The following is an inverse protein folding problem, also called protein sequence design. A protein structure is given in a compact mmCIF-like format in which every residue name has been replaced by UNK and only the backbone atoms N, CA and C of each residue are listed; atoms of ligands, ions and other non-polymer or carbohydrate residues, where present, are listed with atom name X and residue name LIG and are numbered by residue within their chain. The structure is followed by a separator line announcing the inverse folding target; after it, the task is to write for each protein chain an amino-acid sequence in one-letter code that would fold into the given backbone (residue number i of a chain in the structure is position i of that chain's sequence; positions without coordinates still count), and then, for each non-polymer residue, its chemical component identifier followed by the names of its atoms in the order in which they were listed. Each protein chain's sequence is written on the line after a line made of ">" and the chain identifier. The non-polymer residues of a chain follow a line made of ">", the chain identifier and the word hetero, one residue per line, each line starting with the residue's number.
data_IF_627382978453
#
_entry.id   IF_627382978453
#
_cell.length_a   1.000
_cell.length_b   1.000
_cell.length_c   1.000
_cell.angle_alpha   90.00
_cell.angle_beta   90.00
_cell.angle_gamma   90.00
#
_symmetry.space_group_name_H-M   'P 1'
#
loop_
_entity.id
_entity.type
_entity.pdbx_description
1 polymer ?
#
# COMPACT_ATOMS: atom_id res chain seq x y z
N UNK A 1 8.30 16.64 17.11
CA UNK A 1 6.51 15.88 17.43
C UNK A 1 6.51 15.48 15.68
N UNK A 2 6.25 14.33 15.70
CA UNK A 2 6.05 13.85 13.68
C UNK A 2 4.35 13.98 13.50
N UNK A 3 3.63 14.76 14.53
CA UNK A 3 2.41 14.97 13.86
C UNK A 3 1.54 15.79 14.62
N UNK A 4 0.94 17.10 14.64
CA UNK A 4 0.08 17.97 14.74
C UNK A 4 -1.03 16.88 15.20
N UNK A 5 -1.73 16.03 15.00
CA UNK A 5 -2.83 15.11 15.77
C UNK A 5 -2.52 14.81 17.04
N UNK A 6 -1.18 14.50 17.12
CA UNK A 6 -0.99 14.15 18.52
C UNK A 6 -0.30 15.24 19.33
N UNK A 7 0.15 16.88 18.77
CA UNK A 7 0.15 17.91 19.54
C UNK A 7 -1.40 18.10 20.55
N UNK A 8 -2.43 17.91 19.44
CA UNK A 8 -3.96 17.96 20.36
C UNK A 8 -3.92 16.98 20.94
N UNK A 9 -3.52 15.59 20.68
CA UNK A 9 -3.90 15.21 21.96
C UNK A 9 -3.50 15.48 23.39
N UNK A 10 -2.03 15.66 23.78
CA UNK A 10 -1.27 16.36 24.15
C UNK A 10 -1.47 17.42 24.84
N UNK A 11 -2.05 18.43 23.98
CA UNK A 11 -2.95 19.74 24.52
C UNK A 11 -4.49 19.14 25.25
N UNK A 12 -4.99 17.99 24.89
CA UNK A 12 -6.56 17.92 25.53
C UNK A 12 -5.89 17.39 27.46
N UNK A 13 -4.92 16.33 27.07
CA UNK A 13 -4.13 15.80 27.77
C UNK A 13 -4.31 16.59 29.16
N UNK A 14 -3.51 17.76 28.73
CA UNK A 14 -2.51 18.98 29.61
C UNK A 14 -4.23 19.54 30.14
N UNK A 15 -4.85 19.82 29.57
CA UNK A 15 -6.12 20.45 29.48
C UNK A 15 -7.32 20.35 30.49
N UNK A 16 -7.43 18.55 30.10
CA UNK A 16 -8.19 18.02 31.04
C UNK A 16 -7.64 18.05 32.35
N UNK A 17 -5.98 17.62 32.89
CA UNK A 17 -5.26 17.59 34.07
C UNK A 17 -5.41 18.84 35.03
N UNK A 18 -5.22 20.41 34.36
CA UNK A 18 -5.40 21.30 35.00
C UNK A 18 -6.87 21.86 35.53
N UNK A 19 -7.85 21.13 34.27
CA UNK A 19 -9.39 21.26 34.69
C UNK A 19 -9.44 20.35 35.95
N UNK A 20 -9.21 19.51 35.91
CA UNK A 20 -9.10 18.54 37.82
C UNK A 20 -8.58 19.05 38.77
N UNK A 21 -7.57 19.72 38.50
CA UNK A 21 -6.54 20.68 39.58
C UNK A 21 -7.22 21.44 40.06
N UNK A 22 -7.65 22.62 38.64
CA UNK A 22 -7.66 24.09 39.19
C UNK A 22 -9.48 24.18 39.44
N UNK A 23 -10.10 25.46 39.75
CA UNK A 23 -11.02 26.09 39.60
C UNK A 23 -11.49 26.85 38.40
N UNK A 24 -12.55 27.72 38.05
CA UNK A 24 -12.59 28.19 37.11
C UNK A 24 -12.04 29.11 36.49
N UNK A 25 -11.46 30.23 37.41
CA UNK A 25 -11.16 31.64 37.41
C UNK A 25 -9.47 30.59 37.32
N UNK A 26 -8.82 30.29 38.23
CA UNK A 26 -7.44 29.75 37.53
C UNK A 26 -7.18 29.55 36.55
N UNK A 27 -8.18 28.47 36.20
CA UNK A 27 -7.85 27.86 34.66
C UNK A 27 -8.43 28.54 33.43
N UNK A 28 -9.06 29.46 33.72
CA UNK A 28 -9.19 31.22 32.84
C UNK A 28 -7.61 31.43 32.38
N UNK A 29 -7.15 32.08 33.62
CA UNK A 29 -5.83 32.36 33.78
C UNK A 29 -4.66 31.88 32.90
N UNK A 30 -4.47 30.23 33.19
CA UNK A 30 -3.99 29.09 32.55
C UNK A 30 -3.71 29.03 31.11
N UNK A 31 -5.30 29.44 30.87
CA UNK A 31 -5.52 29.15 29.16
C UNK A 31 -4.99 30.60 28.29
N UNK A 32 -5.48 31.63 29.54
CA UNK A 32 -4.54 32.85 28.72
C UNK A 32 -2.90 32.40 28.54
N UNK A 33 -2.34 32.15 29.95
CA UNK A 33 -0.64 32.44 29.83
C UNK A 33 -0.17 31.16 29.07
N UNK A 34 -1.09 30.35 28.33
CA UNK A 34 -0.88 29.22 27.48
C UNK A 34 -1.18 29.57 26.01
N UNK A 35 -1.92 30.73 25.55
CA UNK A 35 -2.21 31.12 24.80
C UNK A 35 -3.42 30.32 24.06
N UNK A 36 -4.12 29.80 24.60
CA UNK A 36 -5.30 28.80 24.73
C UNK A 36 -6.74 29.54 25.02
N UNK A 37 -7.63 29.41 23.84
CA UNK A 37 -8.65 29.73 23.89
C UNK A 37 -9.70 29.06 24.74
N UNK A 38 -10.45 29.16 26.14
CA UNK A 38 -11.34 28.81 27.28
C UNK A 38 -12.46 28.34 26.53
N UNK A 39 -12.75 29.41 26.08
CA UNK A 39 -14.61 29.13 25.13
C UNK A 39 -14.22 27.87 24.37
N UNK A 40 -13.64 27.40 23.52
CA UNK A 40 -13.10 26.67 22.44
C UNK A 40 -12.59 25.37 23.15
N UNK A 41 -11.84 26.00 24.27
CA UNK A 41 -11.54 24.05 25.04
C UNK A 41 -12.81 23.85 25.81
N UNK A 42 -14.07 24.27 26.25
CA UNK A 42 -15.16 24.02 26.72
C UNK A 42 -15.83 23.16 25.45
N UNK A 43 -15.95 23.92 24.21
CA UNK A 43 -16.97 23.35 22.84
C UNK A 43 -16.24 21.77 22.61
N UNK A 44 -14.98 22.13 22.41
CA UNK A 44 -13.85 20.93 22.35
C UNK A 44 -14.83 19.61 23.56
N UNK A 45 -14.64 20.10 24.77
CA UNK A 45 -15.13 19.01 25.57
C UNK A 45 -16.41 18.56 25.77
N UNK A 46 -17.50 19.83 25.30
CA UNK A 46 -18.65 19.01 25.02
C UNK A 46 -18.76 18.66 23.91
N UNK A 47 -18.41 18.62 22.68
CA UNK A 47 -17.92 17.78 21.43
C UNK A 47 -17.46 16.24 21.73
N UNK A 48 -16.53 16.54 22.86
CA UNK A 48 -15.61 14.79 22.60
C UNK A 48 -16.89 13.91 24.07
N UNK A 49 -17.43 14.56 24.62
CA UNK A 49 -18.92 14.29 25.74
C UNK A 49 -19.81 13.25 24.96
N UNK A 50 -20.25 14.26 23.62
CA UNK A 50 -21.60 13.38 22.80
C UNK A 50 -20.93 12.51 22.14
N UNK A 51 -19.88 12.69 21.14
CA UNK A 51 -18.99 11.58 21.08
C UNK A 51 -19.02 10.33 21.80
N UNK A 52 -18.78 10.42 23.38
CA UNK A 52 -18.72 9.14 23.82
C UNK A 52 -19.85 8.88 24.35
N UNK A 53 -20.85 9.59 24.13
CA UNK A 53 -22.17 9.11 24.77
C UNK A 53 -22.71 8.20 22.90
N UNK A 54 -22.23 8.77 22.03
CA UNK A 54 -22.48 7.86 20.71
C UNK A 54 -21.90 6.67 20.78
N UNK A 55 -20.53 6.73 21.14
CA UNK A 55 -19.74 5.55 21.11
C UNK A 55 -20.35 4.06 22.16
N UNK A 56 -21.43 5.26 23.29
CA UNK A 56 -21.43 4.26 24.15
C UNK A 56 -23.11 3.59 23.52
N UNK A 57 -23.97 4.40 23.05
CA UNK A 57 -25.00 3.77 22.47
C UNK A 57 -24.84 2.75 20.92
N UNK A 58 -23.48 2.95 20.79
CA UNK A 58 -22.98 2.17 19.64
C UNK A 58 -22.31 1.05 20.04
N UNK A 59 -22.34 1.22 21.54
CA UNK A 59 -21.68 -0.26 22.35
C UNK A 59 -20.57 -0.47 21.70
N UNK A 60 -19.72 1.17 21.30
CA UNK A 60 -18.46 0.68 21.13
C UNK A 60 -17.34 0.59 22.52
N UNK A 61 -16.39 -0.11 22.48
CA UNK A 61 -15.95 -0.44 23.75
C UNK A 61 -14.63 1.32 23.49
N UNK A 62 -14.33 1.71 24.55
CA UNK A 62 -13.51 2.79 24.65
C UNK A 62 -12.21 2.62 24.89
N UNK A 63 -11.07 2.77 24.83
CA UNK A 63 -9.41 2.17 24.83
C UNK A 63 -9.46 2.64 26.28
N UNK A 64 -8.81 1.93 27.26
CA UNK A 64 -8.69 1.89 28.84
C UNK A 64 -7.13 2.54 28.98
N UNK A 65 -6.16 2.18 28.23
CA UNK A 65 -4.81 2.88 27.87
C UNK A 65 -4.47 3.60 26.34
N UNK A 66 -3.96 4.67 26.63
CA UNK A 66 -3.60 5.34 25.72
C UNK A 66 -3.42 4.68 24.08
N UNK A 67 -3.88 4.82 23.12
CA UNK A 67 -3.46 3.89 21.85
C UNK A 67 -1.99 4.98 21.59
N UNK A 68 -1.08 3.57 21.23
CA UNK A 68 0.19 3.48 20.37
C UNK A 68 0.31 5.44 19.49
N UNK A 69 1.30 5.62 18.65
CA UNK A 69 1.89 6.69 17.64
C UNK A 69 0.76 5.81 16.37
N UNK A 70 0.79 4.77 16.30
CA UNK A 70 0.45 3.92 14.49
C UNK A 70 -0.93 3.78 15.07
N UNK A 71 -1.28 3.34 15.94
CA UNK A 71 -2.94 3.23 16.29
C UNK A 71 -4.18 4.53 15.88
N UNK A 72 -3.18 5.17 16.80
CA UNK A 72 -3.49 6.74 16.88
C UNK A 72 -3.98 7.26 15.32
N UNK A 73 -2.85 7.22 14.30
CA UNK A 73 -2.95 7.51 12.81
C UNK A 73 -3.47 6.83 11.92
N UNK A 74 -3.57 5.60 12.31
CA UNK A 74 -4.14 4.56 11.72
C UNK A 74 -5.21 4.38 11.42
N UNK A 75 -6.11 4.47 12.51
CA UNK A 75 -7.60 5.06 12.58
C UNK A 75 -7.95 6.49 12.59
N UNK A 76 -7.07 7.71 12.29
CA UNK A 76 -7.38 8.82 11.59
C UNK A 76 -6.87 9.33 10.51
N UNK A 77 -6.50 8.05 9.38
CA UNK A 77 -5.83 7.92 7.75
C UNK A 77 -7.42 7.29 7.43
N UNK A 78 -7.82 6.41 8.34
CA UNK A 78 -9.08 5.39 7.53
C UNK A 78 -10.16 6.93 7.29
N UNK A 79 -10.38 7.41 7.50
CA UNK A 79 -11.31 9.54 7.32
C UNK A 79 -10.26 9.84 6.39
N UNK A 80 -9.55 9.53 6.33
CA UNK A 80 -8.64 11.04 5.60
C UNK A 80 -7.52 10.29 4.44
N UNK A 81 -7.93 9.29 3.88
CA UNK A 81 -7.59 8.58 2.20
C UNK A 81 -7.46 9.10 1.07
N UNK A 82 -8.07 10.57 1.04
CA UNK A 82 -7.84 11.56 -0.17
C UNK A 82 -7.45 12.67 0.35
N UNK A 83 -6.76 12.51 1.35
CA UNK A 83 -5.83 14.13 2.04
C UNK A 83 -4.52 13.46 2.57
N UNK A 84 -3.66 11.95 1.62
CA UNK A 84 -2.23 11.48 1.97
C UNK A 84 -1.78 12.68 0.61
N UNK A 85 -0.21 12.73 0.78
CA UNK A 85 0.37 13.28 -0.08
C UNK A 85 1.72 12.40 -0.01
N UNK A 86 2.07 12.28 -0.99
CA UNK A 86 3.66 11.86 -1.10
C UNK A 86 5.09 12.82 -1.75
N UNK A 87 5.50 13.06 -1.17
CA UNK A 87 6.89 13.80 -1.01
C UNK A 87 7.46 13.71 -2.50
N UNK A 88 7.46 14.87 -3.29
CA UNK A 88 8.38 15.16 -4.76
C UNK A 88 9.86 15.60 -4.56
N UNK A 89 10.58 15.49 -5.31
CA UNK A 89 11.50 15.70 -5.40
C UNK A 89 11.89 17.37 -5.39
N UNK A 90 11.18 17.89 -5.52
CA UNK A 90 10.86 19.66 -5.58
C UNK A 90 10.58 20.18 -4.40
N UNK A 91 10.45 18.93 -3.36
CA UNK A 91 10.07 19.36 -2.03
C UNK A 91 8.35 19.57 -1.52
N UNK A 92 7.26 19.91 -2.48
CA UNK A 92 6.31 20.06 -2.37
C UNK A 92 5.63 18.17 -2.39
N UNK A 93 4.44 17.82 -2.19
CA UNK A 93 3.48 17.01 -2.36
C UNK A 93 2.69 16.89 -3.60
N UNK A 94 2.66 15.37 -3.52
CA UNK A 94 1.47 15.02 -4.61
C UNK A 94 0.65 14.34 -3.77
N UNK A 95 -0.44 14.91 -4.13
CA UNK A 95 -2.18 14.19 -3.27
C UNK A 95 -3.00 13.88 -4.38
N UNK A 96 -3.96 13.23 -4.00
CA UNK A 96 -4.81 12.76 -4.83
C UNK A 96 -4.97 13.59 -5.89
N UNK A 97 -5.67 12.79 -7.42
CA UNK A 97 -6.16 13.33 -8.43
C UNK A 97 -5.05 14.76 -8.86
N UNK A 98 -3.44 13.75 -8.76
CA UNK A 98 -2.49 15.14 -9.14
C UNK A 98 -2.20 16.37 -8.63
N UNK A 99 -2.85 16.84 -7.19
CA UNK A 99 -3.07 18.30 -7.08
C UNK A 99 -1.57 18.13 -6.04
N UNK A 100 -1.01 19.14 -6.49
CA UNK A 100 0.27 19.93 -6.04
C UNK A 100 -0.19 20.97 -4.69
N UNK A 101 0.92 20.60 -3.60
CA UNK A 101 0.27 21.03 -2.10
C UNK A 101 1.29 21.24 -1.09
N UNK A 102 1.82 22.10 -0.44
CA UNK A 102 2.90 22.22 0.43
C UNK A 102 2.43 22.65 2.37
N UNK A 103 3.24 21.91 2.77
CA UNK A 103 2.77 22.22 4.29
C UNK A 103 2.75 23.03 4.69
N UNK A 104 1.84 23.81 5.53
CA UNK A 104 1.82 25.02 5.99
C UNK A 104 2.45 25.23 7.18
N UNK A 105 3.55 26.43 6.89
CA UNK A 105 4.17 26.95 7.68
C UNK A 105 3.97 26.53 9.19
N UNK A 106 2.69 26.89 9.45
CA UNK A 106 2.50 26.86 11.15
C UNK A 106 2.25 25.57 11.63
N UNK A 107 2.23 24.49 10.70
CA UNK A 107 2.90 22.72 11.40
C UNK A 107 4.01 22.35 11.90
N UNK A 108 3.66 22.02 13.16
CA UNK A 108 5.14 21.31 13.28
C UNK A 108 6.11 20.45 12.91
N UNK A 109 5.74 19.68 12.09
CA UNK A 109 6.26 18.97 11.29
C UNK A 109 6.78 19.32 10.01
N UNK A 110 6.70 20.59 9.65
CA UNK A 110 7.39 21.45 8.39
C UNK A 110 8.96 21.53 8.10
N UNK A 111 9.50 20.85 8.83
CA UNK A 111 11.22 21.04 8.92
C UNK A 111 11.15 19.76 8.65
N UNK A 112 10.77 18.65 8.95
CA UNK A 112 10.83 17.03 8.66
C UNK A 112 10.51 16.82 7.32
N UNK A 113 9.81 17.06 6.42
CA UNK A 113 9.11 16.89 5.30
C UNK A 113 9.14 15.42 5.02
N UNK A 114 8.48 14.64 5.59
CA UNK A 114 8.27 12.89 5.60
C UNK A 114 7.65 12.30 4.28
N UNK A 115 8.24 11.64 3.54
CA UNK A 115 8.08 10.94 2.40
C UNK A 115 6.45 10.64 2.23
N UNK A 116 5.69 10.42 3.19
CA UNK A 116 4.50 10.30 3.16
C UNK A 116 3.42 11.35 4.71
N UNK A 117 2.58 11.82 3.57
CA UNK A 117 1.92 12.57 4.78
C UNK A 117 0.06 12.46 4.75
N UNK A 118 -0.13 12.43 6.20
CA UNK A 118 -1.81 12.92 5.88
C UNK A 118 -1.98 13.84 6.26
N UNK A 119 -2.86 14.53 6.03
CA UNK A 119 -3.54 16.58 6.12
C UNK A 119 -4.97 16.30 6.77
N UNK A 120 -5.56 16.98 7.97
CA UNK A 120 -6.62 17.10 8.19
C UNK A 120 -7.53 18.41 7.05
N UNK A 121 -7.18 18.91 6.87
CA UNK A 121 -7.86 19.92 5.44
C UNK A 121 -6.45 20.15 4.38
N UNK A 122 -7.04 20.82 3.45
CA UNK A 122 -6.26 21.51 2.16
C UNK A 122 -6.67 22.75 2.10
N UNK A 123 -6.00 23.75 2.34
CA UNK A 123 -6.98 25.13 2.25
C UNK A 123 -5.76 25.73 1.24
N UNK A 124 -6.27 26.56 0.24
CA UNK A 124 -6.08 27.49 -0.74
C UNK A 124 -5.83 28.96 -0.65
N UNK A 125 -4.97 29.45 -0.76
CA UNK A 125 -4.32 30.28 -0.27
C UNK A 125 -3.59 31.41 -1.73
N UNK A 126 -2.22 31.62 -1.71
CA UNK A 126 -1.86 31.56 -2.87
C UNK A 126 -1.30 30.45 -3.37
N UNK A 127 -0.93 29.53 -2.87
CA UNK A 127 -0.92 28.59 -2.98
C UNK A 127 -2.03 27.22 -2.26
N UNK A 128 -1.90 25.60 -2.54
CA UNK A 128 -2.81 24.57 -1.54
C UNK A 128 -1.34 24.69 -0.37
N UNK A 129 -2.34 24.29 0.63
CA UNK A 129 -1.28 23.94 2.20
C UNK A 129 -2.15 23.10 2.70
N UNK A 130 -1.43 22.12 3.02
CA UNK A 130 -1.91 21.41 4.42
C UNK A 130 -1.88 21.51 5.85
N UNK A 131 -2.61 21.58 6.28
CA UNK A 131 -2.72 22.30 7.80
C UNK A 131 -3.31 20.68 8.50
N UNK A 132 -2.58 20.30 9.56
CA UNK A 132 -2.85 19.45 10.55
C UNK A 132 -2.56 18.28 9.96
N UNK A 133 -0.88 18.19 9.94
CA UNK A 133 -0.46 16.84 8.97
C UNK A 133 0.25 16.30 10.31
N UNK A 134 0.58 14.79 9.53
CA UNK A 134 0.80 13.94 10.56
C UNK A 134 1.99 12.74 9.13
N UNK A 135 3.01 12.75 9.52
CA UNK A 135 3.71 11.57 8.97
C UNK A 135 3.04 10.52 9.02
N UNK A 136 2.82 9.39 7.88
CA UNK A 136 1.96 8.29 7.94
C UNK A 136 3.24 7.45 7.59
N UNK A 137 3.36 5.86 7.21
CA UNK A 137 4.03 5.10 6.49
C UNK A 137 3.10 3.95 5.11
N UNK A 138 3.74 3.90 3.75
CA UNK A 138 3.06 3.83 3.04
C UNK A 138 1.73 2.55 3.48
N UNK A 139 2.86 1.46 4.14
CA UNK A 139 2.72 0.42 4.47
C UNK A 139 1.27 -0.04 5.33
N UNK A 140 0.61 1.46 5.96
CA UNK A 140 -0.64 1.69 6.35
C UNK A 140 -1.40 1.85 5.39
N UNK A 141 -1.34 2.48 3.94
CA UNK A 141 -2.72 2.83 2.83
C UNK A 141 -3.10 1.92 2.81
N UNK A 142 -2.48 0.41 2.08
CA UNK A 142 -2.86 -0.61 1.79
C UNK A 142 -4.08 -1.21 2.33
N UNK A 143 -4.19 -1.53 3.70
CA UNK A 143 -4.94 -2.24 4.43
C UNK A 143 -5.76 -1.45 4.73
N UNK A 144 -5.79 0.01 5.10
CA UNK A 144 -7.12 0.70 5.26
C UNK A 144 -8.12 1.13 3.68
N UNK A 145 -7.41 1.10 2.69
CA UNK A 145 -7.82 1.94 1.39
C UNK A 145 -8.08 0.37 -0.04
N UNK A 146 -8.45 -0.71 1.00
CA UNK A 146 -8.63 -1.40 0.26
C UNK A 146 -9.98 -1.89 -0.65
N UNK A 147 -10.79 -1.18 -0.37
CA UNK A 147 -12.02 -0.78 -0.93
C UNK A 147 -11.63 0.39 -2.49
N UNK A 148 -10.78 1.40 -2.08
CA UNK A 148 -10.63 2.52 -3.22
C UNK A 148 -9.47 1.87 -3.90
N UNK A 149 -8.24 1.15 -3.59
CA UNK A 149 -6.82 1.03 -4.18
C UNK A 149 -7.48 0.20 -5.41
N UNK A 150 -6.52 0.67 -6.66
CA UNK A 150 -6.52 -0.31 -7.91
C UNK A 150 -5.20 -0.74 -7.84
N UNK A 151 -5.77 -1.93 -8.45
CA UNK A 151 -4.26 -2.96 -8.67
C UNK A 151 -4.23 -3.14 -10.13
N UNK A 152 -2.95 -2.86 -10.47
CA UNK A 152 -2.63 -3.17 -11.95
C UNK A 152 -1.43 -4.30 -12.12
N UNK A 153 -1.54 -5.11 -13.01
CA UNK A 153 -0.50 -6.15 -13.32
C UNK A 153 0.34 -5.95 -14.84
N UNK A 154 1.54 -6.37 -14.35
CA UNK A 154 1.76 -6.35 -15.50
C UNK A 154 3.75 -6.77 -15.61
N UNK A 155 3.91 -7.21 -16.94
CA UNK A 155 5.10 -7.88 -17.01
C UNK A 155 5.17 -9.26 -16.23
N UNK A 156 4.26 -9.94 -16.47
CA UNK A 156 3.92 -11.97 -16.69
C UNK A 156 5.34 -12.27 -17.27
N UNK A 157 5.81 -13.22 -16.16
CA UNK A 157 6.87 -13.85 -16.79
C UNK A 157 7.57 -15.16 -16.12
N UNK A 158 7.98 -15.85 -16.48
CA UNK A 158 8.25 -17.18 -15.62
C UNK A 158 9.55 -16.85 -15.07
N UNK A 159 9.38 -17.19 -13.70
CA UNK A 159 10.06 -17.48 -12.30
C UNK A 159 10.89 -18.65 -12.19
N UNK A 160 11.82 -19.39 -12.97
CA UNK A 160 12.41 -20.56 -12.66
C UNK A 160 12.57 -21.11 -11.17
N UNK A 161 13.03 -20.48 -10.64
CA UNK A 161 13.64 -20.13 -8.91
C UNK A 161 12.45 -20.75 -8.34
N UNK A 162 11.28 -20.24 -8.62
CA UNK A 162 10.35 -20.38 -7.64
C UNK A 162 9.42 -21.45 -8.44
N UNK A 163 9.48 -21.80 -9.56
CA UNK A 163 8.61 -22.46 -10.35
C UNK A 163 6.84 -22.13 -10.64
N UNK A 164 7.08 -20.96 -10.64
CA UNK A 164 5.86 -20.30 -10.90
C UNK A 164 6.17 -18.87 -11.67
N UNK A 165 4.25 -18.82 -12.83
CA UNK A 165 4.39 -17.36 -13.65
C UNK A 165 4.13 -16.22 -12.13
N UNK A 166 5.40 -15.05 -12.12
CA UNK A 166 5.09 -13.89 -11.52
C UNK A 166 4.80 -12.60 -12.39
N UNK A 167 4.19 -11.60 -11.98
CA UNK A 167 3.70 -10.17 -12.38
C UNK A 167 4.24 -9.49 -11.24
N UNK A 168 4.73 -8.09 -12.17
CA UNK A 168 4.89 -7.23 -10.88
C UNK A 168 3.38 -6.62 -10.75
N UNK A 169 2.91 -6.06 -9.32
CA UNK A 169 1.68 -5.31 -8.99
C UNK A 169 2.08 -4.29 -8.62
N UNK A 170 1.39 -2.89 -9.45
CA UNK A 170 1.50 -1.71 -8.78
C UNK A 170 -0.18 -1.38 -8.42
N UNK A 171 0.34 -0.95 -7.00
CA UNK A 171 -1.01 -0.28 -6.57
C UNK A 171 -1.16 1.39 -6.44
N UNK A 172 -2.05 1.55 -6.85
CA UNK A 172 -2.72 3.53 -6.72
C UNK A 172 -3.93 3.91 -6.04
N UNK A 173 -3.67 4.49 -5.29
CA UNK A 173 -4.98 5.32 -4.72
C UNK A 173 -5.11 6.63 -4.96
N UNK A 174 -6.59 7.21 -6.11
CA UNK A 174 -6.73 8.23 -6.29
C UNK A 174 -5.68 8.81 -7.18
N UNK A 175 -5.03 7.85 -7.58
CA UNK A 175 -3.81 8.17 -8.97
C UNK A 175 -1.93 8.68 -8.34
N UNK A 176 -2.52 8.36 -7.01
CA UNK A 176 -0.96 8.22 -6.36
C UNK A 176 -0.48 6.93 -6.69
N UNK A 177 0.69 6.42 -6.71
CA UNK A 177 1.49 5.54 -6.85
C UNK A 177 1.90 4.90 -5.53
N UNK A 178 0.87 4.18 -4.45
CA UNK A 178 1.64 3.68 -3.35
C UNK A 178 2.43 2.81 -2.98
N UNK A 179 2.18 1.54 -4.05
CA UNK A 179 2.98 0.72 -4.42
C UNK A 179 3.97 0.08 -5.99
N UNK A 180 5.00 0.67 -6.50
CA UNK A 180 5.07 0.65 -7.67
C UNK A 180 5.48 -0.66 -8.46
N UNK A 181 5.88 -0.96 -7.67
CA UNK A 181 6.30 -2.72 -8.35
C UNK A 181 6.74 -3.77 -7.04
N UNK A 182 5.69 -4.37 -7.03
CA UNK A 182 5.68 -6.04 -6.08
C UNK A 182 5.61 -6.78 -7.05
N UNK A 183 6.45 -7.94 -6.93
CA UNK A 183 6.23 -8.96 -7.32
C UNK A 183 5.14 -9.85 -6.70
N UNK A 184 4.29 -10.47 -7.57
CA UNK A 184 3.26 -11.51 -7.00
C UNK A 184 3.20 -12.82 -7.85
N UNK A 185 2.63 -13.93 -7.52
CA UNK A 185 2.08 -15.44 -7.96
C UNK A 185 1.18 -14.51 -8.57
N UNK A 186 1.01 -15.29 -10.14
CA UNK A 186 0.41 -14.32 -11.28
C UNK A 186 -0.71 -15.42 -11.40
N UNK A 187 -0.82 -16.99 -11.16
CA UNK A 187 -1.18 -17.80 -11.64
C UNK A 187 -2.64 -17.41 -11.10
N UNK A 188 -3.15 -17.07 -9.87
CA UNK A 188 -4.74 -17.33 -9.47
C UNK A 188 -5.25 -16.02 -10.28
N UNK A 189 -4.56 -14.93 -10.64
CA UNK A 189 -5.14 -13.56 -11.18
C UNK A 189 -5.42 -13.27 -12.83
N UNK A 190 -4.21 -14.46 -13.61
CA UNK A 190 -4.58 -14.57 -14.41
C UNK A 190 -4.21 -16.34 -15.22
N UNK A 191 -4.71 -17.24 -15.15
CA UNK A 191 -4.34 -18.87 -15.10
C UNK A 191 -4.25 -18.88 -16.45
N UNK A 192 -4.89 -18.16 -17.65
CA UNK A 192 -4.48 -18.47 -18.76
C UNK A 192 -3.15 -18.26 -19.54
N UNK A 193 -2.92 -17.20 -19.48
CA UNK A 193 -1.73 -16.09 -19.36
C UNK A 193 -0.37 -16.90 -18.84
N UNK A 194 -0.77 -18.03 -17.71
CA UNK A 194 0.09 -18.02 -16.74
C UNK A 194 0.35 -19.51 -17.34
N UNK A 195 -0.64 -20.07 -17.70
CA UNK A 195 -0.31 -21.26 -18.55
C UNK A 195 0.31 -21.42 -19.63
N UNK A 196 0.02 -20.14 -20.33
CA UNK A 196 0.57 -20.41 -21.58
C UNK A 196 2.18 -20.02 -21.42
N UNK A 197 2.72 -18.83 -20.24
CA UNK A 197 3.79 -18.75 -20.07
C UNK A 197 5.06 -19.94 -19.06
N UNK A 198 3.79 -21.14 -18.15
CA UNK A 198 4.56 -22.14 -17.79
C UNK A 198 4.81 -23.33 -19.55
N UNK A 199 4.04 -23.21 -20.04
CA UNK A 199 4.18 -24.44 -21.10
C UNK A 199 4.95 -23.97 -21.82
N UNK A 200 5.29 -22.47 -22.40
CA UNK A 200 6.62 -22.01 -22.83
C UNK A 200 8.03 -21.67 -22.65
N UNK A 201 7.91 -21.34 -21.27
CA UNK A 201 9.11 -20.93 -20.56
C UNK A 201 9.36 -22.60 -20.20
N UNK A 202 8.97 -23.06 -19.22
CA UNK A 202 8.98 -24.06 -18.15
C UNK A 202 9.15 -25.51 -18.84
N UNK A 203 8.21 -25.98 -19.85
CA UNK A 203 8.05 -27.44 -20.52
C UNK A 203 8.98 -27.37 -21.85
N UNK A 204 8.76 -26.11 -22.76
CA UNK A 204 9.03 -26.03 -24.04
C UNK A 204 10.57 -25.57 -23.85
N UNK A 205 11.11 -24.51 -23.24
CA UNK A 205 12.33 -24.27 -23.10
C UNK A 205 12.74 -25.14 -22.10
N UNK A 206 12.21 -25.78 -21.23
CA UNK A 206 13.21 -26.87 -20.50
C UNK A 206 13.66 -25.73 -19.28
N UNK A 207 13.17 -24.51 -19.10
CA UNK A 207 13.70 -23.69 -17.50
C UNK A 207 12.62 -23.88 -16.38
N UNK A 208 12.81 -25.15 -16.02
CA UNK A 208 11.85 -25.98 -14.89
C UNK A 208 13.12 -26.44 -13.96
N UNK A 209 12.91 -26.78 -13.07
CA UNK A 209 13.89 -27.22 -12.03
C UNK A 209 12.60 -28.60 -11.12
N UNK A 210 12.93 -29.65 -11.89
CA UNK A 210 11.70 -30.58 -11.88
C UNK A 210 12.77 -31.52 -11.70
N UNK A 211 12.25 -32.98 -10.62
CA UNK A 211 12.63 -34.57 -10.43
C UNK A 211 11.76 -35.38 -10.99
N UNK A 212 11.26 -34.49 -12.07
CA UNK A 212 10.47 -35.88 -12.79
C UNK A 212 11.49 -36.37 -14.15
N UNK A 213 11.29 -37.69 -14.08
CA UNK A 213 12.57 -38.66 -14.66
C UNK A 213 12.31 -38.20 -16.30
N UNK A 214 10.98 -38.00 -16.53
CA UNK A 214 10.59 -37.66 -18.26
C UNK A 214 11.10 -36.64 -18.79
N UNK A 215 10.36 -34.83 -17.80
CA UNK A 215 11.63 -33.88 -18.01
C UNK A 215 12.77 -34.34 -18.78
N UNK A 216 13.51 -34.82 -17.64
CA UNK A 216 15.22 -34.60 -17.41
C UNK A 216 15.54 -35.40 -19.07
N UNK A 217 14.86 -36.74 -19.44
CA UNK A 217 15.03 -37.81 -20.53
C UNK A 217 14.33 -36.52 -21.45
N UNK A 218 13.45 -36.16 -21.45
CA UNK A 218 13.06 -34.72 -22.87
C UNK A 218 14.28 -34.27 -23.47
N UNK A 219 14.79 -33.62 -22.07
CA UNK A 219 15.75 -32.36 -22.22
C UNK A 219 17.17 -33.18 -22.72
N UNK A 220 17.67 -34.33 -22.54
CA UNK A 220 18.05 -34.77 -22.79
C UNK A 220 18.41 -35.40 -24.10
N UNK A 221 16.90 -35.67 -24.83
CA UNK A 221 17.09 -36.13 -26.18
C UNK A 221 16.77 -34.70 -27.08
N UNK A 222 16.32 -33.36 -26.49
CA UNK A 222 16.77 -32.12 -27.27
C UNK A 222 17.64 -32.00 -27.33
N UNK A 223 18.74 -32.01 -26.19
CA UNK A 223 20.30 -31.38 -26.64
C UNK A 223 20.95 -32.60 -27.34
N UNK A 224 21.07 -34.28 -27.33
CA UNK A 224 20.72 -34.81 -28.50
C UNK A 224 21.07 -34.63 -30.15
N UNK A 225 19.27 -34.13 -30.31
CA UNK A 225 18.73 -33.82 -31.60
C UNK A 225 19.36 -32.50 -32.54
N UNK A 226 19.42 -31.16 -30.99
CA UNK A 226 20.26 -30.51 -31.43
C UNK A 226 21.67 -30.63 -31.95
N UNK A 227 22.48 -31.22 -31.39
CA UNK A 227 23.63 -32.07 -31.48
C UNK A 227 23.81 -32.56 -32.63
N UNK A 228 22.59 -33.24 -33.14
CA UNK A 228 22.52 -33.90 -34.66
C UNK A 228 22.19 -32.90 -36.09
N UNK A 229 21.85 -32.13 -35.67
CA UNK A 229 20.87 -30.74 -36.57
C UNK A 229 22.38 -29.75 -36.93
N UNK A 230 23.36 -29.71 -35.90
CA UNK A 230 24.50 -29.26 -36.35
C UNK A 230 25.48 -30.02 -37.30
N UNK A 231 25.55 -31.47 -36.61
CA UNK A 231 26.58 -32.01 -37.36
C UNK A 231 25.84 -32.29 -38.68
N UNK A 232 24.35 -32.43 -39.14
CA UNK A 232 23.80 -32.69 -40.48
C UNK A 232 23.24 -31.47 -40.76
N UNK A 233 24.07 -30.20 -40.84
CA UNK A 233 23.74 -28.72 -41.16
C UNK A 233 22.17 -29.10 -41.64
N UNK A 234 21.21 -29.26 -41.14
CA UNK A 234 19.82 -29.10 -41.00
C UNK A 234 19.22 -28.98 -40.03
N UNK A 235 18.32 -27.91 -40.23
CA UNK A 235 17.28 -27.68 -39.09
C UNK A 235 15.59 -28.02 -39.35
N UNK A 236 15.27 -28.93 -39.33
CA UNK A 236 14.13 -29.59 -39.85
C UNK A 236 13.64 -31.13 -39.31
N UNK A 237 15.10 -31.26 -38.34
CA UNK A 237 14.97 -32.34 -37.13
C UNK A 237 13.61 -31.98 -35.89
N UNK A 238 14.05 -30.94 -35.39
CA UNK A 238 13.93 -30.32 -34.13
C UNK A 238 12.29 -30.21 -34.31
N UNK A 239 10.78 -30.64 -33.49
CA UNK A 239 9.60 -29.66 -33.67
C UNK A 239 10.01 -28.33 -33.35
N UNK A 240 9.27 -27.33 -34.29
CA UNK A 240 8.91 -26.47 -33.74
C UNK A 240 8.16 -25.82 -32.14
N UNK A 241 9.09 -24.66 -31.88
CA UNK A 241 7.93 -24.33 -30.23
C UNK A 241 6.43 -24.76 -30.40
N UNK A 242 5.92 -24.07 -31.47
CA UNK A 242 4.16 -24.07 -31.29
C UNK A 242 3.75 -25.69 -31.24
N UNK A 243 4.79 -26.54 -32.26
CA UNK A 243 4.42 -27.85 -32.18
C UNK A 243 4.75 -28.83 -30.54
N UNK A 244 5.45 -28.15 -30.17
CA UNK A 244 5.88 -28.59 -28.74
C UNK A 244 4.65 -28.07 -27.66
N UNK A 245 4.56 -26.74 -27.88
CA UNK A 245 3.10 -26.27 -26.99
C UNK A 245 2.03 -27.02 -27.18
N UNK A 246 1.65 -27.03 -28.39
CA UNK A 246 0.72 -27.60 -28.65
C UNK A 246 0.28 -29.33 -28.53
N UNK A 247 1.74 -29.75 -28.02
CA UNK A 247 1.57 -31.40 -27.71
C UNK A 247 1.14 -31.17 -25.87
N UNK A 248 1.59 -30.21 -25.32
CA UNK A 248 1.94 -30.17 -23.62
C UNK A 248 0.79 -29.34 -23.36
N UNK A 249 -0.04 -28.07 -24.12
CA UNK A 249 -1.43 -28.59 -23.90
C UNK A 249 -2.18 -29.07 -24.02
N UNK A 250 -2.51 -30.01 -24.68
CA UNK A 250 -3.52 -31.23 -25.08
C UNK A 250 -3.17 -32.68 -24.70
N UNK A 251 -1.86 -32.18 -23.38
CA UNK A 251 -1.54 -33.64 -22.35
C UNK A 251 -2.11 -32.94 -21.14
N UNK A 252 -2.24 -31.59 -20.55
CA UNK A 252 -2.77 -31.14 -19.69
C UNK A 252 -4.65 -31.33 -19.20
N UNK A 253 -5.14 -30.96 -20.80
CA UNK A 253 -6.32 -31.33 -20.68
C UNK A 253 -7.22 -32.79 -20.16
N UNK A 254 -6.01 -33.24 -20.58
CA UNK A 254 -6.86 -35.08 -19.73
C UNK A 254 -6.43 -34.72 -18.59
N UNK A 255 -5.95 -34.68 -17.90
CA UNK A 255 -5.61 -34.83 -16.06
C UNK A 255 -6.76 -33.86 -15.43
N UNK A 256 -7.13 -32.76 -16.37
CA UNK A 256 -8.36 -32.01 -15.72
C UNK A 256 -10.01 -33.03 -15.93
N UNK A 257 -9.97 -34.28 -16.35
CA UNK A 257 -11.25 -35.01 -17.14
C UNK A 257 -11.49 -36.04 -16.19
N UNK A 258 -10.51 -36.23 -15.21
CA UNK A 258 -10.51 -37.66 -14.34
C UNK A 258 -10.72 -36.86 -13.03
#
# INVERSE_FOLDING_TARGET
>A
VDSDFAGLVNLWRGFEEQRQALTASPLRNWCRKNFLNYLRLREWRDSHRQLSLICRDMQLSLNKEPADFAKLHKAVLSGLLSQIGQKTEDGDYLGARQRRFWIHPSSGIGKKRPQWLMAAELVETTKLYARMVAKIDADWIEPLAGHLIKKNHFEPHWEKKRGQVVAFEQITLFGLIVVGRRPVHYGPIDPVVSRELFIREGLVRGEIQSRAQCLTANQQLLEQLDELEAKARRRDILADEETLYAFYDRSEERRVGK
#
